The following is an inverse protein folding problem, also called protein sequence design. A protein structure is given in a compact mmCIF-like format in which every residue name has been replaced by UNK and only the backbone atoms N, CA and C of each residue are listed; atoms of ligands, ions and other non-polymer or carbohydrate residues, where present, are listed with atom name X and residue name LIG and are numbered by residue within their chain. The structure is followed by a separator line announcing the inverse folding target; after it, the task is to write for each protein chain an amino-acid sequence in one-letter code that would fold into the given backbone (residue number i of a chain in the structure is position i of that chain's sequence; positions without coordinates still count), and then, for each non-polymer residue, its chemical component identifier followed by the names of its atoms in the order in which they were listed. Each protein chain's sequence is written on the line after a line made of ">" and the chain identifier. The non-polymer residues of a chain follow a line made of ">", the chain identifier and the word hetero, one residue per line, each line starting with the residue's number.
data_IF_904349742510
#
_entry.id   IF_904349742510
#
_cell.length_a   1.000
_cell.length_b   1.000
_cell.length_c   1.000
_cell.angle_alpha   90.00
_cell.angle_beta   90.00
_cell.angle_gamma   90.00
#
_symmetry.space_group_name_H-M   'P 1'
#
loop_
_entity.id
_entity.type
_entity.pdbx_description
1 polymer ?
#
# COMPACT_ATOMS: atom_id res chain seq x y z
N UNK A 1 9.47 -22.42 -50.64
CA UNK A 1 9.05 -22.09 -48.91
C UNK A 1 9.39 -20.86 -48.37
N UNK A 2 8.49 -19.81 -48.70
CA UNK A 2 8.37 -18.60 -47.82
C UNK A 2 7.41 -18.04 -47.42
N UNK A 3 7.31 -18.63 -45.67
CA UNK A 3 5.69 -18.63 -45.19
C UNK A 3 6.03 -17.20 -44.43
N UNK A 4 5.00 -16.39 -44.54
CA UNK A 4 4.75 -15.17 -43.98
C UNK A 4 4.85 -15.03 -42.79
N UNK A 5 6.06 -14.44 -42.58
CA UNK A 5 6.00 -14.02 -40.72
C UNK A 5 5.42 -13.03 -40.14
N UNK A 6 4.65 -12.41 -41.07
CA UNK A 6 4.33 -10.87 -41.04
C UNK A 6 2.95 -10.80 -39.86
N UNK A 7 2.12 -12.02 -40.10
CA UNK A 7 1.10 -12.06 -38.85
C UNK A 7 0.85 -12.36 -37.65
N UNK A 8 2.11 -11.97 -37.12
CA UNK A 8 2.17 -12.75 -35.54
C UNK A 8 2.62 -11.62 -34.44
N UNK A 9 2.71 -10.13 -34.92
CA UNK A 9 2.34 -9.34 -34.12
C UNK A 9 1.53 -8.28 -33.28
N UNK A 10 0.45 -8.49 -33.46
CA UNK A 10 -0.81 -7.53 -33.15
C UNK A 10 -1.36 -8.08 -31.61
N UNK A 11 -0.74 -9.62 -31.47
CA UNK A 11 -1.89 -10.24 -30.21
C UNK A 11 -1.73 -10.04 -29.05
N UNK A 12 0.24 -10.07 -28.87
CA UNK A 12 0.82 -10.14 -27.80
C UNK A 12 0.63 -8.51 -27.06
N UNK A 13 -0.05 -7.74 -27.54
CA UNK A 13 0.00 -6.16 -26.44
C UNK A 13 -1.63 -5.78 -25.82
N UNK A 14 -2.46 -6.87 -25.89
CA UNK A 14 -3.37 -6.77 -25.47
C UNK A 14 -3.63 -7.63 -23.47
N UNK A 15 -2.49 -7.97 -23.40
CA UNK A 15 -2.58 -8.64 -22.23
C UNK A 15 -1.88 -7.73 -20.60
N UNK A 16 -1.29 -6.57 -21.47
CA UNK A 16 -0.83 -5.71 -20.21
C UNK A 16 -1.89 -4.52 -19.09
N UNK A 17 -3.02 -5.13 -19.67
CA UNK A 17 -4.31 -4.43 -18.72
C UNK A 17 -4.37 -5.47 -16.95
N UNK A 18 -3.51 -5.43 -16.58
CA UNK A 18 -3.48 -5.89 -15.15
C UNK A 18 -3.67 -4.47 -14.12
N UNK A 19 -4.34 -3.83 -14.20
CA UNK A 19 -5.14 -3.21 -13.01
C UNK A 19 -5.58 -3.32 -12.09
N UNK A 20 -5.46 -4.26 -11.54
CA UNK A 20 -5.89 -4.83 -10.27
C UNK A 20 -6.06 -3.39 -9.34
N UNK A 21 -7.32 -2.52 -9.56
CA UNK A 21 -7.90 -2.16 -8.51
C UNK A 21 -7.81 -2.74 -6.97
N UNK A 22 -6.51 -2.93 -6.42
CA UNK A 22 -6.80 -3.40 -4.87
C UNK A 22 -7.49 -2.70 -4.12
N UNK A 23 -8.41 -3.27 -3.89
CA UNK A 23 -9.84 -3.35 -2.57
C UNK A 23 -8.82 -3.84 -2.08
N UNK A 24 -8.06 -3.20 -0.98
CA UNK A 24 -7.47 -4.11 1.07
C UNK A 24 -9.06 -4.23 1.92
N UNK A 25 -9.12 -5.13 2.21
CA UNK A 25 -9.76 -5.49 3.20
C UNK A 25 -8.88 -5.55 4.18
N UNK A 26 -9.25 -4.29 5.07
CA UNK A 26 -8.38 -4.09 6.52
C UNK A 26 -9.04 -4.72 7.64
N UNK A 27 -8.72 -5.71 8.20
CA UNK A 27 -9.09 -5.89 9.62
C UNK A 27 -8.66 -5.73 10.64
N UNK A 28 -9.26 -4.42 11.55
CA UNK A 28 -9.44 -3.67 12.54
C UNK A 28 -9.33 -4.59 13.95
N UNK A 29 -8.71 -4.58 14.80
CA UNK A 29 -9.49 -4.83 15.97
C UNK A 29 -9.52 -3.87 17.15
N UNK A 30 -10.43 -4.16 18.33
CA UNK A 30 -11.30 -3.04 19.15
C UNK A 30 -10.28 -2.02 19.65
N UNK A 31 -9.10 -2.30 19.77
CA UNK A 31 -7.84 -0.91 19.79
C UNK A 31 -7.32 -0.37 18.28
N UNK A 32 -8.32 -0.56 17.27
CA UNK A 32 -7.98 -0.11 15.55
C UNK A 32 -6.48 -0.89 15.82
N UNK A 33 -5.76 -1.80 15.99
CA UNK A 33 -5.00 -2.59 15.82
C UNK A 33 -4.86 -3.26 14.50
N UNK A 34 -4.06 -3.71 13.16
CA UNK A 34 -4.35 -4.15 12.31
C UNK A 34 -4.21 -5.65 12.36
N UNK A 35 -5.31 -6.23 12.64
CA UNK A 35 -5.22 -7.65 12.91
C UNK A 35 -4.97 -8.59 11.58
N UNK A 36 -5.02 -7.92 10.26
CA UNK A 36 -5.35 -8.83 8.68
C UNK A 36 -5.64 -7.43 7.66
N UNK A 37 -4.61 -7.80 6.43
CA UNK A 37 -4.72 -6.99 5.70
C UNK A 37 -4.70 -7.83 4.31
N UNK A 38 -5.52 -7.86 3.57
CA UNK A 38 -5.19 -8.70 2.07
C UNK A 38 -5.95 -8.32 0.88
N UNK A 39 -5.31 -8.54 -0.13
CA UNK A 39 -6.31 -8.11 -1.77
C UNK A 39 -7.53 -8.71 -1.57
N UNK A 40 -7.81 -10.35 -0.73
CA UNK A 40 -8.85 -10.94 -0.81
C UNK A 40 -10.33 -11.10 0.33
N UNK A 41 -10.87 -11.22 0.31
CA UNK A 41 -11.98 -11.09 1.99
C UNK A 41 -11.46 -12.38 2.65
N UNK A 42 -11.02 -11.59 3.79
CA UNK A 42 -10.27 -12.52 5.21
C UNK A 42 -11.58 -13.55 5.71
N UNK A 43 -13.01 -12.88 5.39
CA UNK A 43 -14.42 -13.68 6.21
C UNK A 43 -15.37 -13.91 4.74
N UNK A 44 -15.92 -14.84 5.35
CA UNK A 44 -17.14 -14.95 4.62
C UNK A 44 -18.11 -14.36 4.27
N UNK A 45 -17.91 -13.31 2.81
CA UNK A 45 -18.69 -12.39 2.54
C UNK A 45 -20.45 -13.26 2.09
N UNK A 46 -20.90 -14.08 2.17
CA UNK A 46 -22.10 -14.65 2.34
C UNK A 46 -23.12 -14.54 3.13
N UNK A 47 -22.40 -14.08 4.37
CA UNK A 47 -22.92 -13.31 5.45
C UNK A 47 -22.65 -12.15 5.56
N UNK A 48 -23.56 -11.55 6.77
CA UNK A 48 -23.16 -9.94 7.07
C UNK A 48 -21.58 -9.34 7.89
N UNK A 49 -21.07 -8.92 7.73
CA UNK A 49 -19.92 -8.75 8.22
C UNK A 49 -19.64 -8.21 9.53
N UNK A 50 -20.86 -7.64 10.45
CA UNK A 50 -21.28 -7.68 11.45
C UNK A 50 -21.20 -9.38 12.44
N UNK A 51 -21.56 -9.93 11.53
CA UNK A 51 -21.71 -12.04 11.76
C UNK A 51 -20.40 -12.35 12.13
N UNK A 52 -20.03 -12.55 10.58
CA UNK A 52 -18.57 -12.63 9.95
C UNK A 52 -17.35 -12.55 10.49
N UNK A 53 -17.10 -10.94 10.83
CA UNK A 53 -15.83 -10.26 11.12
C UNK A 53 -15.58 -10.95 12.76
N UNK A 54 -16.41 -10.66 13.61
CA UNK A 54 -16.47 -11.20 14.99
C UNK A 54 -16.69 -12.09 14.90
N UNK A 55 -16.91 -13.17 14.20
CA UNK A 55 -17.33 -15.09 14.25
C UNK A 55 -15.16 -15.23 14.68
N UNK A 56 -15.08 -14.67 12.97
CA UNK A 56 -13.22 -14.96 12.64
C UNK A 56 -12.09 -14.33 13.75
N UNK A 57 -12.54 -12.86 13.99
CA UNK A 57 -11.72 -12.36 14.70
C UNK A 57 -11.57 -11.91 16.08
N UNK A 58 -12.74 -11.88 16.66
CA UNK A 58 -13.02 -11.84 18.06
C UNK A 58 -13.97 -10.51 18.24
N UNK A 59 -14.67 -9.71 19.60
CA UNK A 59 -15.76 -9.31 19.20
C UNK A 59 -15.25 -8.23 19.43
N UNK A 60 -15.88 -6.93 18.68
CA UNK A 60 -14.65 -5.74 18.57
C UNK A 60 -14.38 -5.19 17.33
N UNK A 61 -13.92 -6.62 16.45
CA UNK A 61 -13.55 -6.26 15.57
C UNK A 61 -14.48 -5.70 14.28
N UNK A 62 -13.58 -5.22 13.11
CA UNK A 62 -14.50 -4.50 12.71
C UNK A 62 -13.47 -4.37 11.17
N UNK A 63 -13.94 -5.04 9.84
CA UNK A 63 -13.17 -4.63 8.56
C UNK A 63 -13.61 -3.22 7.88
N UNK A 64 -12.71 -2.93 6.96
CA UNK A 64 -12.79 -1.71 6.47
C UNK A 64 -12.14 -1.81 5.03
N UNK A 65 -12.95 -1.39 3.99
CA UNK A 65 -12.49 -1.79 2.79
C UNK A 65 -11.31 -0.13 2.00
N UNK A 66 -10.40 -0.41 1.56
CA UNK A 66 -9.92 0.47 1.48
C UNK A 66 -9.23 0.50 -0.10
N UNK A 67 -8.66 1.63 -1.31
CA UNK A 67 -8.07 1.47 -2.45
C UNK A 67 -6.92 1.93 -1.65
N UNK A 68 -5.84 1.46 -2.44
CA UNK A 68 -4.29 1.32 -1.83
C UNK A 68 -3.59 1.24 -3.00
N UNK A 69 -2.71 2.44 -3.47
CA UNK A 69 -1.92 1.99 -4.48
C UNK A 69 -0.25 0.90 -4.54
N UNK A 70 -0.34 0.59 -3.15
CA UNK A 70 0.73 -0.68 -2.98
C UNK A 70 0.04 -1.67 -3.10
N UNK A 71 0.64 -2.68 -2.59
CA UNK A 71 0.42 -4.46 -2.59
C UNK A 71 -0.37 -4.59 -1.33
N UNK A 72 -1.59 -4.94 -1.01
CA UNK A 72 -1.84 -5.09 0.17
C UNK A 72 -1.25 -6.19 1.47
N UNK A 73 -1.24 -5.93 2.65
CA UNK A 73 -0.63 -6.70 3.57
C UNK A 73 0.81 -7.01 3.46
N UNK A 74 1.57 -6.11 2.60
CA UNK A 74 2.88 -6.46 1.93
C UNK A 74 3.41 -5.52 3.90
N UNK A 75 4.31 -5.72 4.67
CA UNK A 75 4.89 -4.63 5.37
C UNK A 75 6.42 -4.23 4.73
N UNK A 76 5.65 -2.69 4.12
CA UNK A 76 6.74 -2.41 3.45
C UNK A 76 7.67 -1.54 4.23
N UNK A 77 8.55 -2.58 4.63
CA UNK A 77 9.90 -1.99 5.44
C UNK A 77 10.35 -0.41 5.07
N UNK A 78 10.04 0.58 5.64
CA UNK A 78 10.00 1.88 5.30
C UNK A 78 11.56 2.47 5.47
N UNK A 79 12.42 1.37 5.96
CA UNK A 79 13.89 1.86 5.39
C UNK A 79 14.71 1.82 4.02
N UNK A 80 14.20 0.90 3.15
CA UNK A 80 14.79 0.97 1.71
C UNK A 80 14.63 2.20 0.66
N UNK A 81 13.68 2.69 1.13
CA UNK A 81 12.64 3.85 0.11
C UNK A 81 13.41 5.24 0.23
N UNK A 82 13.14 5.61 1.79
CA UNK A 82 13.11 6.67 2.65
C UNK A 82 14.48 7.40 3.00
N UNK A 83 15.58 6.56 2.77
CA UNK A 83 16.91 6.75 3.61
C UNK A 83 17.99 7.56 2.58
N UNK A 84 17.00 7.78 1.10
CA UNK A 84 17.58 8.82 0.66
C UNK A 84 17.30 10.43 0.79
N UNK A 85 15.88 10.28 0.99
CA UNK A 85 14.95 11.59 1.67
C UNK A 85 15.77 12.24 2.95
N UNK A 86 15.66 11.21 3.31
CA UNK A 86 15.78 11.34 4.98
C UNK A 86 17.65 12.07 5.31
N UNK A 87 18.42 11.34 4.35
CA UNK A 87 19.86 11.71 4.17
C UNK A 87 19.81 13.00 3.67
N UNK A 88 18.72 13.86 2.46
CA UNK A 88 19.17 15.13 2.10
C UNK A 88 18.35 15.74 2.62
N UNK A 89 17.42 15.20 3.81
CA UNK A 89 16.98 16.37 4.59
C UNK A 89 17.98 16.84 5.95
N UNK A 90 18.57 15.82 6.39
CA UNK A 90 19.92 15.76 7.03
C UNK A 90 21.37 16.99 6.89
N UNK A 91 21.28 16.93 5.00
CA UNK A 91 22.56 17.94 4.72
C UNK A 91 21.55 19.31 4.60
N UNK A 92 20.04 19.71 4.57
CA UNK A 92 19.77 20.98 4.46
C UNK A 92 20.39 21.45 6.07
N UNK A 93 19.42 20.67 7.23
CA UNK A 93 19.75 21.23 8.86
C UNK A 93 21.41 21.20 8.60
N UNK A 94 22.25 20.95 8.40
CA UNK A 94 23.54 21.30 8.35
C UNK A 94 24.17 22.14 8.10
N UNK A 95 23.67 22.83 6.82
CA UNK A 95 24.06 23.99 6.32
C UNK A 95 23.66 25.34 7.05
N UNK A 96 22.31 24.84 7.94
CA UNK A 96 21.50 25.97 8.37
C UNK A 96 21.91 26.20 10.11
N UNK A 97 23.43 26.40 10.21
CA UNK A 97 23.61 26.70 11.16
C UNK A 97 22.97 28.52 11.33
N UNK A 98 21.89 28.86 12.20
CA UNK A 98 21.61 29.96 12.17
C UNK A 98 22.32 31.22 12.60
N UNK A 99 22.71 32.06 11.78
CA UNK A 99 23.72 33.36 12.08
C UNK A 99 23.47 33.97 13.51
N UNK A 100 24.18 34.21 14.18
CA UNK A 100 23.40 34.73 15.21
C UNK A 100 23.38 36.10 15.16
N UNK A 101 22.09 36.48 15.57
CA UNK A 101 20.87 37.34 15.77
C UNK A 101 22.08 38.47 16.32
N UNK A 102 22.55 39.93 15.53
CA UNK A 102 23.32 40.83 15.87
C UNK A 102 21.95 41.61 16.75
N UNK A 103 22.45 41.41 17.55
CA UNK A 103 21.76 42.32 19.01
C UNK A 103 21.40 44.08 19.01
N UNK A 104 20.46 44.78 18.57
CA UNK A 104 20.96 46.34 18.29
C UNK A 104 21.24 47.25 19.45
N UNK A 105 22.26 47.91 18.87
CA UNK A 105 22.97 48.65 20.41
C UNK A 105 21.93 49.65 20.31
#
# INVERSE_FOLDING_TARGET
>A
MRLSIASLSIAAVLCAATGAQAACYTVLGPNGQILSESPNPPVDMSLPLHQSVPERFGSGAVMVFGLTEGACGQIVDLDDALLPTVAALRQDGRARARAPRRDRE
#
